data_IF_740154364721
#
_entry.id   IF_740154364721
#
_cell.length_a   1.000
_cell.length_b   1.000
_cell.length_c   1.000
_cell.angle_alpha   90.00
_cell.angle_beta   90.00
_cell.angle_gamma   90.00
#
_symmetry.space_group_name_H-M   'P 1'
#
loop_
_entity.id
_entity.type
_entity.pdbx_description
1 polymer ?
#
# COMPACT_ATOMS: atom_id res chain seq x y z
N UNK A 1 -15.47 -43.79 21.44
CA UNK A 1 -14.77 -43.65 20.77
C UNK A 1 -13.94 -42.34 20.51
N UNK A 2 -12.31 -42.43 20.75
CA UNK A 2 -11.67 -41.34 20.76
C UNK A 2 -11.65 -40.37 20.09
N UNK A 3 -11.24 -39.12 20.31
CA UNK A 3 -11.75 -37.71 19.06
C UNK A 3 -10.16 -37.54 18.44
N UNK A 4 -11.24 -37.03 17.09
CA UNK A 4 -10.20 -37.49 15.95
C UNK A 4 -9.22 -36.24 15.85
N UNK A 5 -7.67 -36.54 16.01
CA UNK A 5 -6.82 -35.70 16.14
C UNK A 5 -6.74 -34.45 14.67
N UNK A 6 -6.56 -33.37 14.89
CA UNK A 6 -6.30 -32.53 13.39
C UNK A 6 -4.77 -32.02 13.50
N UNK A 7 -4.36 -33.20 12.75
CA UNK A 7 -2.94 -32.59 11.93
C UNK A 7 -2.96 -31.65 11.20
N UNK A 8 -2.43 -30.45 11.51
CA UNK A 8 -2.18 -29.22 10.99
C UNK A 8 -1.16 -29.24 10.29
N UNK A 9 -1.21 -29.27 8.82
CA UNK A 9 -0.36 -29.32 7.61
C UNK A 9 0.55 -27.69 7.80
N UNK A 10 1.75 -27.78 7.82
CA UNK A 10 2.64 -26.92 8.27
C UNK A 10 2.57 -26.44 6.19
N UNK A 11 2.03 -25.41 5.53
CA UNK A 11 2.44 -25.07 4.62
C UNK A 11 3.65 -25.18 3.61
N UNK A 12 3.73 -26.29 3.03
CA UNK A 12 4.53 -26.17 1.89
C UNK A 12 5.23 -24.86 1.30
N UNK A 13 6.55 -24.48 1.01
CA UNK A 13 7.24 -23.22 0.64
C UNK A 13 6.27 -22.80 -0.67
N UNK A 14 6.16 -21.54 -0.68
CA UNK A 14 5.61 -21.03 -1.69
C UNK A 14 6.40 -20.77 -2.54
N UNK A 15 6.04 -21.58 -3.84
CA UNK A 15 6.89 -21.20 -4.91
C UNK A 15 6.73 -20.04 -5.26
N UNK A 16 7.67 -19.18 -5.90
CA UNK A 16 7.43 -17.33 -6.15
C UNK A 16 6.48 -17.60 -7.03
N UNK A 17 5.49 -17.01 -7.38
CA UNK A 17 4.76 -16.94 -8.34
C UNK A 17 5.52 -16.27 -9.43
N UNK A 18 5.78 -16.73 -10.60
CA UNK A 18 6.13 -15.37 -11.93
C UNK A 18 5.40 -14.39 -11.55
N UNK A 19 6.00 -13.14 -11.72
CA UNK A 19 5.71 -11.88 -11.66
C UNK A 19 5.02 -11.37 -13.19
N UNK A 20 3.99 -10.61 -13.43
CA UNK A 20 3.91 -10.31 -15.07
C UNK A 20 4.92 -9.24 -15.60
N UNK A 21 5.30 -8.29 -14.17
CA UNK A 21 6.63 -7.99 -14.58
C UNK A 21 8.32 -8.69 -14.90
N UNK A 22 8.00 -9.80 -14.66
CA UNK A 22 9.28 -10.53 -15.17
C UNK A 22 8.89 -11.23 -16.62
N UNK A 23 7.88 -11.36 -16.64
CA UNK A 23 7.40 -12.10 -18.50
C UNK A 23 7.53 -11.09 -18.84
N UNK A 24 6.62 -9.67 -19.15
CA UNK A 24 7.15 -8.65 -19.51
C UNK A 24 8.66 -7.79 -19.89
N UNK A 25 9.54 -7.92 -18.63
CA UNK A 25 11.05 -7.83 -18.67
C UNK A 25 11.76 -8.64 -19.83
N UNK A 26 11.32 -10.08 -19.27
CA UNK A 26 12.04 -10.95 -20.56
C UNK A 26 11.78 -10.88 -21.49
N UNK A 27 10.28 -10.79 -21.89
CA UNK A 27 10.30 -10.48 -23.49
C UNK A 27 10.96 -9.45 -23.72
N UNK A 28 10.42 -8.32 -23.37
CA UNK A 28 11.49 -6.99 -23.98
C UNK A 28 12.61 -6.83 -23.79
N UNK A 29 13.35 -7.46 -23.16
CA UNK A 29 15.51 -7.61 -23.01
C UNK A 29 15.11 -8.82 -24.44
N UNK A 30 14.60 -10.02 -24.60
CA UNK A 30 14.89 -10.65 -25.67
C UNK A 30 14.59 -10.09 -26.71
N UNK A 31 13.85 -8.86 -26.80
CA UNK A 31 13.14 -8.44 -27.95
C UNK A 31 14.51 -7.20 -28.30
N UNK A 32 14.90 -6.78 -27.61
CA UNK A 32 15.94 -5.59 -27.37
C UNK A 32 17.33 -6.48 -28.22
N UNK A 33 17.91 -7.46 -27.20
CA UNK A 33 18.86 -8.06 -27.61
C UNK A 33 18.62 -8.93 -28.97
N UNK A 34 17.60 -9.69 -29.60
CA UNK A 34 17.64 -10.21 -30.80
C UNK A 34 17.45 -9.00 -31.81
N UNK A 35 16.86 -8.07 -31.47
CA UNK A 35 16.76 -6.49 -32.79
C UNK A 35 18.48 -6.36 -32.65
N UNK A 36 19.15 -6.06 -31.65
CA UNK A 36 20.68 -6.39 -31.84
C UNK A 36 21.59 -7.13 -32.94
N UNK A 37 20.92 -8.08 -32.49
CA UNK A 37 21.95 -9.48 -33.26
C UNK A 37 21.19 -8.94 -34.70
N UNK A 38 20.41 -9.15 -34.94
CA UNK A 38 19.98 -9.20 -36.67
C UNK A 38 19.93 -7.41 -37.21
N UNK A 39 20.46 -6.44 -36.87
CA UNK A 39 21.09 -5.37 -36.87
C UNK A 39 22.54 -5.14 -37.18
N UNK A 40 23.27 -6.06 -36.26
CA UNK A 40 24.95 -6.56 -36.02
C UNK A 40 24.99 -7.54 -37.75
N UNK A 41 23.99 -8.23 -38.02
CA UNK A 41 23.97 -9.14 -39.42
C UNK A 41 23.71 -8.44 -40.35
N UNK A 42 23.19 -7.03 -40.62
CA UNK A 42 23.33 -5.92 -41.64
C UNK A 42 24.02 -4.99 -42.26
N UNK A 43 25.26 -5.10 -41.21
CA UNK A 43 26.75 -4.08 -40.90
C UNK A 43 27.22 -4.70 -42.49
N UNK A 44 28.04 -5.71 -42.68
CA UNK A 44 28.55 -5.98 -43.79
C UNK A 44 27.93 -5.61 -44.91
N UNK A 45 26.65 -5.43 -45.26
CA UNK A 45 26.00 -5.30 -46.20
C UNK A 45 25.99 -3.50 -46.40
N UNK A 46 25.43 -3.04 -45.08
CA UNK A 46 25.45 -1.80 -45.07
C UNK A 46 26.63 -0.89 -45.09
N UNK A 47 27.86 -1.04 -45.07
CA UNK A 47 29.47 -1.04 -45.21
C UNK A 47 29.87 -1.16 -47.63
N UNK A 48 29.14 -2.28 -47.63
CA UNK A 48 29.25 -2.38 -49.01
C UNK A 48 28.04 -1.60 -50.03
N UNK A 49 27.39 -1.15 -49.40
CA UNK A 49 26.47 -0.10 -50.20
C UNK A 49 26.55 1.34 -49.80
N UNK A 50 27.54 1.38 -48.84
CA UNK A 50 27.88 2.72 -48.03
C UNK A 50 28.53 3.37 -49.30
N UNK A 51 29.59 3.18 -50.18
CA UNK A 51 30.20 4.11 -51.25
C UNK A 51 29.35 4.44 -52.39
N UNK A 52 28.08 4.12 -52.72
CA UNK A 52 26.86 4.19 -53.46
C UNK A 52 26.15 5.58 -53.33
N UNK A 53 26.45 5.80 -51.72
CA UNK A 53 25.41 6.79 -51.46
C UNK A 53 25.98 8.49 -51.39
N UNK A 54 25.86 9.25 -50.79
CA UNK A 54 26.61 10.59 -51.64
C UNK A 54 27.68 10.62 -50.24
N UNK A 55 28.17 11.15 -50.14
CA UNK A 55 29.85 11.28 -49.55
C UNK A 55 29.48 11.51 -47.54
N UNK A 56 30.13 10.08 -46.75
CA UNK A 56 29.26 10.24 -45.52
C UNK A 56 28.01 10.10 -45.49
N UNK A 57 27.02 10.18 -46.42
CA UNK A 57 25.91 10.07 -45.89
C UNK A 57 25.26 8.36 -45.81
N UNK A 58 26.52 7.07 -45.73
CA UNK A 58 26.41 5.80 -45.43
C UNK A 58 26.47 5.92 -44.34
N UNK A 59 27.26 5.89 -43.85
CA UNK A 59 28.21 6.10 -42.34
C UNK A 59 27.64 6.81 -41.51
N UNK A 60 26.93 8.01 -41.71
CA UNK A 60 25.88 8.72 -40.71
C UNK A 60 24.84 7.89 -40.76
N UNK A 61 23.96 7.17 -41.39
CA UNK A 61 22.98 6.85 -41.52
C UNK A 61 23.16 5.05 -40.84
N UNK A 62 24.11 4.78 -41.07
CA UNK A 62 24.27 3.78 -39.83
C UNK A 62 24.27 3.97 -38.41
N UNK A 63 25.69 5.13 -38.22
CA UNK A 63 25.78 5.66 -37.26
C UNK A 63 24.39 5.73 -35.91
N UNK A 64 23.50 6.67 -36.83
CA UNK A 64 22.20 6.73 -36.45
C UNK A 64 20.99 5.58 -36.20
N UNK A 65 21.06 5.03 -37.19
CA UNK A 65 20.79 3.51 -36.82
C UNK A 65 21.13 2.73 -36.04
N UNK A 66 22.13 2.31 -35.90
CA UNK A 66 22.66 1.01 -35.13
C UNK A 66 23.12 2.17 -33.41
N UNK A 67 23.33 3.20 -33.39
CA UNK A 67 23.44 3.87 -32.36
C UNK A 67 21.80 3.94 -31.83
N UNK A 68 20.87 4.15 -32.26
CA UNK A 68 19.75 4.19 -32.27
C UNK A 68 19.34 3.13 -31.74
N UNK A 69 19.45 2.10 -32.63
CA UNK A 69 18.65 0.53 -31.55
C UNK A 69 19.73 0.28 -30.42
N UNK A 70 21.12 0.50 -30.14
CA UNK A 70 21.17 0.58 -29.01
C UNK A 70 20.75 1.32 -27.71
N UNK A 71 20.89 2.40 -28.44
CA UNK A 71 19.84 3.37 -27.21
C UNK A 71 18.44 2.54 -26.75
N UNK A 72 18.06 2.20 -27.94
CA UNK A 72 16.50 1.16 -27.03
C UNK A 72 17.13 0.43 -26.22
N UNK A 73 17.93 -0.67 -26.62
CA UNK A 73 18.08 -1.26 -25.89
C UNK A 73 18.62 -0.96 -24.19
N UNK A 74 19.58 0.05 -24.32
CA UNK A 74 19.76 0.67 -23.05
C UNK A 74 18.85 1.55 -22.35
N UNK A 75 17.46 1.63 -23.02
CA UNK A 75 16.78 1.85 -22.16
C UNK A 75 15.75 1.34 -22.16
N UNK A 76 15.88 -0.02 -22.39
CA UNK A 76 14.83 -1.69 -21.69
C UNK A 76 15.84 -1.74 -20.44
N UNK A 77 17.17 -1.76 -20.73
CA UNK A 77 17.46 -2.20 -19.44
C UNK A 77 17.79 -1.31 -17.95
N UNK A 78 17.73 0.41 -18.79
CA UNK A 78 17.41 1.16 -17.51
C UNK A 78 16.01 0.93 -17.39
N UNK A 79 15.11 0.50 -17.66
CA UNK A 79 13.45 0.71 -17.71
C UNK A 79 13.12 2.23 -17.26
N UNK A 80 14.10 3.24 -18.35
CA UNK A 80 13.78 4.46 -18.39
C UNK A 80 13.76 4.98 -19.84
N UNK A 81 12.43 5.51 -20.12
CA UNK A 81 12.39 5.94 -21.54
C UNK A 81 11.89 5.44 -22.87
N UNK A 82 11.84 4.25 -22.49
CA UNK A 82 11.71 3.17 -23.32
C UNK A 82 11.01 3.48 -24.38
N UNK A 83 9.65 3.93 -24.46
CA UNK A 83 8.44 4.42 -25.47
C UNK A 83 9.27 5.29 -25.82
N UNK A 84 9.63 6.43 -25.42
CA UNK A 84 10.52 7.71 -26.12
C UNK A 84 11.77 7.31 -27.20
N UNK A 85 12.54 6.60 -26.73
CA UNK A 85 13.55 6.03 -27.28
C UNK A 85 12.78 5.22 -28.50
N UNK A 86 11.98 3.98 -28.61
CA UNK A 86 11.45 3.21 -29.16
C UNK A 86 10.69 3.77 -30.42
N UNK A 87 9.59 5.22 -30.08
CA UNK A 87 9.12 5.98 -30.76
C UNK A 87 10.29 6.89 -31.80
N UNK A 88 11.03 7.19 -30.86
CA UNK A 88 12.21 8.33 -31.83
C UNK A 88 12.91 7.40 -32.84
N UNK A 89 13.38 6.03 -32.93
CA UNK A 89 14.36 4.94 -33.48
C UNK A 89 12.77 4.32 -34.77
N UNK A 90 11.64 4.23 -34.87
CA UNK A 90 10.77 4.50 -34.89
C UNK A 90 10.49 5.21 -36.17
N UNK A 91 10.56 6.48 -35.95
CA UNK A 91 10.63 7.76 -36.78
C UNK A 91 11.50 8.06 -37.48
N UNK A 92 12.74 7.84 -36.70
CA UNK A 92 14.03 8.01 -37.58
C UNK A 92 14.52 6.94 -38.73
N UNK A 93 14.20 5.83 -38.46
CA UNK A 93 14.03 4.69 -39.02
C UNK A 93 12.94 5.09 -40.75
N UNK A 94 11.85 5.12 -40.38
CA UNK A 94 11.07 5.54 -41.24
C UNK A 94 11.20 7.16 -42.30
N UNK A 95 12.02 7.97 -41.49
CA UNK A 95 12.81 9.15 -42.31
C UNK A 95 14.16 8.67 -43.29
N UNK A 96 14.88 7.97 -42.34
CA UNK A 96 15.92 7.38 -43.21
C UNK A 96 15.38 6.33 -44.57
N UNK A 97 14.32 5.71 -44.41
CA UNK A 97 13.66 5.11 -45.37
C UNK A 97 12.87 5.82 -46.24
N UNK A 98 12.26 6.93 -46.32
CA UNK A 98 11.88 7.77 -47.04
C UNK A 98 13.09 8.63 -47.47
N UNK A 99 14.41 9.19 -46.66
CA UNK A 99 14.93 9.62 -47.30
C UNK A 99 15.99 8.91 -48.42
N UNK A 100 16.31 7.76 -48.22
CA UNK A 100 16.46 6.51 -49.39
C UNK A 100 16.97 7.03 -50.82
N UNK A 101 15.88 7.55 -51.21
CA UNK A 101 16.34 7.58 -53.09
C UNK A 101 17.30 8.83 -53.06
N UNK A 102 17.01 9.82 -52.20
CA UNK A 102 17.98 10.92 -52.30
C UNK A 102 19.19 11.03 -51.95
N UNK A 103 19.64 9.73 -51.21
CA UNK A 103 20.85 9.67 -50.47
C UNK A 103 21.51 8.87 -51.80
N UNK A 104 21.20 8.17 -52.38
CA UNK A 104 21.88 7.20 -53.17
C UNK A 104 22.61 7.77 -54.76
N UNK A 105 23.69 8.09 -54.40
CA UNK A 105 24.35 8.86 -56.09
C UNK A 105 24.97 7.91 -56.99
N UNK A 106 24.98 6.43 -56.58
CA UNK A 106 25.19 5.28 -57.60
C UNK A 106 24.18 4.38 -57.88
N UNK A 107 23.13 4.49 -58.32
CA UNK A 107 21.78 3.63 -58.20
C UNK A 107 22.71 2.23 -59.37
N UNK A 108 23.41 2.66 -60.04
CA UNK A 108 23.85 1.16 -60.70
C UNK A 108 24.55 0.30 -60.38
N UNK A 109 25.33 1.01 -58.93
CA UNK A 109 26.34 -0.01 -58.26
C UNK A 109 25.14 -0.77 -56.91
N UNK A 110 23.83 -0.57 -56.92
CA UNK A 110 22.49 -0.96 -56.46
C UNK A 110 21.74 -1.55 -57.12
N UNK A 111 21.90 -2.23 -58.07
CA UNK A 111 21.32 -3.02 -59.34
C UNK A 111 20.98 -4.31 -58.68
N UNK A 112 19.77 -4.52 -58.49
CA UNK A 112 19.47 -5.81 -58.56
C UNK A 112 19.15 -6.19 -56.50
N UNK A 113 20.33 -5.41 -55.66
CA UNK A 113 20.17 -5.46 -54.16
C UNK A 113 19.30 -4.73 -53.73
N UNK A 114 18.72 -5.23 -52.28
CA UNK A 114 17.89 -4.49 -51.64
C UNK A 114 18.51 -3.68 -50.82
N UNK A 115 18.07 -2.22 -50.05
CA UNK A 115 18.74 -1.47 -49.89
C UNK A 115 18.87 -2.29 -48.09
N UNK A 116 19.84 -1.97 -47.43
CA UNK A 116 20.28 -2.58 -46.42
C UNK A 116 19.28 -2.29 -44.82
N UNK A 117 18.75 -0.97 -45.47
CA UNK A 117 17.45 -0.83 -44.67
C UNK A 117 16.25 -1.59 -44.37
N UNK A 118 15.88 -2.60 -45.54
CA UNK A 118 14.92 -3.76 -45.32
C UNK A 118 14.91 -4.54 -44.13
N UNK A 119 16.41 -4.91 -43.72
CA UNK A 119 16.74 -5.76 -42.72
C UNK A 119 16.40 -5.17 -41.73
N UNK A 120 16.43 -3.87 -41.39
CA UNK A 120 15.95 -3.42 -39.86
C UNK A 120 14.39 -3.20 -39.93
N UNK A 121 13.77 -3.05 -41.16
CA UNK A 121 12.20 -3.22 -40.79
C UNK A 121 11.72 -3.73 -39.83
N UNK A 122 11.84 -4.78 -39.78
CA UNK A 122 11.46 -5.86 -38.57
C UNK A 122 11.36 -4.88 -36.95
N UNK A 123 12.60 -4.47 -36.83
CA UNK A 123 13.01 -3.97 -35.41
C UNK A 123 12.52 -2.37 -35.59
N UNK A 124 12.48 -1.88 -36.71
CA UNK A 124 11.13 -0.22 -36.58
C UNK A 124 10.37 -0.83 -36.28
N UNK A 125 9.76 -1.65 -36.64
CA UNK A 125 8.23 -2.12 -36.59
C UNK A 125 7.75 -2.72 -35.57
N UNK A 126 8.96 -3.38 -34.52
CA UNK A 126 8.79 -3.85 -33.44
C UNK A 126 8.96 -2.73 -32.48
N UNK A 127 9.63 -1.32 -33.03
CA UNK A 127 9.50 -0.02 -31.94
C UNK A 127 8.48 0.73 -31.89
N UNK A 128 7.48 0.57 -33.12
CA UNK A 128 6.57 1.40 -33.13
C UNK A 128 5.29 0.79 -32.37
N UNK A 129 5.22 -0.92 -32.38
CA UNK A 129 4.39 -1.63 -31.64
C UNK A 129 4.34 -1.11 -30.35
N UNK A 130 5.78 -1.27 -29.82
CA UNK A 130 6.22 -0.54 -28.11
C UNK A 130 5.67 0.70 -27.97
N UNK A 131 5.90 1.78 -29.02
CA UNK A 131 6.10 3.25 -28.55
C UNK A 131 4.61 3.54 -28.95
N UNK A 132 3.71 2.84 -29.91
CA UNK A 132 2.83 3.66 -30.25
C UNK A 132 1.48 3.14 -29.59
N UNK A 133 -0.24 3.94 -29.48
CA UNK A 133 -1.18 3.27 -29.44
C UNK A 133 -1.93 2.06 -30.74
N UNK A 134 -2.28 1.14 -30.65
CA UNK A 134 -2.73 0.10 -31.47
C UNK A 134 -2.68 0.61 -32.55
N UNK A 135 -3.79 1.45 -32.77
CA UNK A 135 -4.53 2.58 -34.15
C UNK A 135 -2.82 3.01 -34.74
N UNK A 136 -2.33 3.73 -34.20
CA UNK A 136 -0.69 3.71 -34.59
C UNK A 136 0.18 2.81 -35.47
N UNK A 137 0.65 2.03 -34.25
CA UNK A 137 0.76 0.38 -34.93
C UNK A 137 1.06 -0.01 -35.84
N UNK A 138 -0.51 -0.34 -36.36
CA UNK A 138 -1.09 -0.62 -37.03
C UNK A 138 -0.75 -0.05 -38.54
N UNK A 139 -0.91 1.30 -38.71
CA UNK A 139 -0.84 2.43 -39.35
C UNK A 139 0.61 1.72 -40.08
N UNK A 140 1.60 2.07 -38.41
CA UNK A 140 2.94 2.45 -39.16
C UNK A 140 3.34 0.70 -39.68
N UNK A 141 3.04 -0.33 -39.52
CA UNK A 141 3.17 -1.64 -39.66
C UNK A 141 2.29 -2.04 -41.42
N UNK A 142 1.32 -1.28 -41.67
CA UNK A 142 1.13 -0.67 -42.95
C UNK A 142 2.02 0.20 -44.17
N UNK A 143 2.03 0.96 -43.22
CA UNK A 143 2.50 1.97 -44.44
C UNK A 143 3.95 2.00 -44.46
N UNK A 144 4.75 1.24 -43.59
CA UNK A 144 6.19 1.44 -43.97
C UNK A 144 6.60 0.28 -44.81
N UNK A 145 5.90 -1.02 -45.19
CA UNK A 145 6.19 -1.74 -46.41
C UNK A 145 5.44 -1.05 -47.70
N UNK A 146 4.97 -0.77 -47.74
CA UNK A 146 3.89 0.05 -48.76
C UNK A 146 5.45 1.46 -49.08
N UNK A 147 5.53 1.99 -48.22
CA UNK A 147 6.74 3.06 -48.29
C UNK A 147 7.94 2.36 -48.79
N UNK A 148 8.52 0.85 -48.61
CA UNK A 148 9.45 0.19 -49.10
C UNK A 148 9.20 -0.26 -50.40
N UNK A 149 7.65 -0.60 -50.83
CA UNK A 149 7.69 -1.20 -52.27
C UNK A 149 8.06 -0.31 -52.88
N UNK A 150 7.54 0.82 -52.37
CA UNK A 150 7.42 2.14 -53.75
C UNK A 150 8.88 2.17 -54.02
N UNK A 151 9.81 2.34 -52.98
CA UNK A 151 11.05 2.96 -53.19
C UNK A 151 11.80 1.57 -54.18
N UNK A 152 11.48 0.33 -53.61
CA UNK A 152 12.13 -1.06 -54.19
C UNK A 152 12.11 -0.81 -55.87
N UNK A 153 10.83 -0.08 -56.06
CA UNK A 153 10.46 -0.31 -57.90
C UNK A 153 11.28 1.37 -58.24
N UNK A 154 11.87 1.93 -57.25
CA UNK A 154 13.18 3.10 -57.82
C UNK A 154 14.36 2.40 -58.60
N UNK A 155 15.02 3.26 -59.37
CA UNK A 155 16.37 2.80 -59.69
C UNK A 155 17.16 2.79 -58.66
N UNK A 156 16.93 3.71 -57.42
CA UNK A 156 17.93 3.99 -56.14
C UNK A 156 17.51 2.99 -55.11
N UNK A 157 16.31 2.31 -55.32
CA UNK A 157 15.96 0.84 -54.52
C UNK A 157 16.32 -0.73 -55.48
N UNK A 158 17.32 -0.60 -56.29
CA UNK A 158 17.60 -1.77 -57.38
C UNK A 158 16.86 -1.84 -58.46
N UNK A 159 15.98 -1.29 -58.82
CA UNK A 159 15.08 -1.35 -60.08
C UNK A 159 14.82 -2.31 -60.34
N UNK A 160 14.37 -3.26 -59.28
CA UNK A 160 13.52 -4.40 -59.42
C UNK A 160 12.18 -4.33 -60.19
N UNK A 161 11.76 -5.51 -61.19
CA UNK A 161 10.39 -5.96 -61.14
C UNK A 161 9.23 -5.65 -60.52
N UNK A 162 7.76 -5.21 -60.70
CA UNK A 162 6.97 -5.02 -59.69
C UNK A 162 6.90 -6.12 -58.83
N UNK A 163 6.75 -7.03 -59.45
CA UNK A 163 6.54 -8.83 -58.56
C UNK A 163 7.59 -8.82 -57.48
N UNK A 164 9.02 -8.80 -57.66
CA UNK A 164 9.98 -8.81 -56.86
C UNK A 164 9.59 -7.78 -55.32
N UNK A 165 9.62 -6.10 -56.13
CA UNK A 165 9.68 -5.31 -55.30
C UNK A 165 8.16 -5.84 -53.74
N UNK A 166 7.01 -6.16 -54.73
CA UNK A 166 5.71 -6.26 -54.12
C UNK A 166 6.46 -8.01 -52.88
N UNK A 167 6.84 -8.80 -53.35
CA UNK A 167 7.29 -9.92 -52.66
C UNK A 167 7.98 -9.78 -51.52
N UNK A 168 9.25 -8.60 -51.58
CA UNK A 168 9.67 -8.13 -50.41
C UNK A 168 8.95 -7.36 -49.28
N UNK A 169 7.81 -6.19 -49.80
CA UNK A 169 7.20 -5.65 -49.28
C UNK A 169 6.22 -6.47 -48.89
N UNK A 170 5.75 -7.40 -49.43
CA UNK A 170 4.75 -8.32 -48.59
C UNK A 170 4.93 -9.62 -47.00
N UNK A 171 6.84 -9.90 -47.69
CA UNK A 171 7.20 -10.28 -46.66
C UNK A 171 7.82 -9.27 -45.12
N UNK A 172 8.11 -8.12 -45.64
CA UNK A 172 8.33 -7.06 -44.92
C UNK A 172 6.18 -7.15 -43.96
N UNK A 173 5.30 -7.10 -44.15
CA UNK A 173 4.20 -6.97 -44.00
C UNK A 173 3.76 -8.40 -42.63
N UNK A 174 4.40 -9.28 -43.26
CA UNK A 174 4.11 -10.48 -42.51
C UNK A 174 4.62 -10.66 -41.40
N UNK A 175 6.13 -10.59 -41.45
CA UNK A 175 6.63 -10.06 -40.20
C UNK A 175 6.10 -9.07 -39.26
N UNK A 176 5.84 -8.10 -39.83
CA UNK A 176 5.38 -6.60 -38.83
C UNK A 176 4.24 -7.16 -38.22
N UNK A 177 3.13 -7.84 -39.44
CA UNK A 177 1.65 -8.28 -38.53
C UNK A 177 1.68 -9.17 -37.75
N UNK A 178 2.64 -10.22 -37.94
CA UNK A 178 3.34 -11.35 -36.84
C UNK A 178 3.70 -10.80 -35.54
N UNK A 179 4.54 -9.84 -35.43
CA UNK A 179 5.01 -8.81 -34.36
C UNK A 179 4.24 -8.22 -33.46
N UNK A 180 3.23 -7.46 -34.00
CA UNK A 180 1.83 -6.92 -34.12
C UNK A 180 1.18 -7.88 -33.12
N UNK A 181 0.94 -8.85 -33.91
CA UNK A 181 -0.20 -9.86 -32.77
C UNK A 181 0.98 -10.33 -32.11
N UNK A 182 1.41 -11.06 -31.92
CA UNK A 182 2.20 -11.60 -30.59
C UNK A 182 2.82 -10.72 -29.64
N UNK A 183 3.18 -9.03 -30.00
CA UNK A 183 3.63 -7.87 -28.63
C UNK A 183 1.78 -7.75 -28.46
N UNK A 184 1.00 -7.45 -29.23
CA UNK A 184 -0.58 -7.17 -28.70
C UNK A 184 -1.50 -8.47 -27.50
N UNK A 185 -1.23 -9.89 -27.95
CA UNK A 185 -1.51 -10.66 -27.45
C UNK A 185 -1.17 -10.86 -26.13
N UNK A 186 0.18 -10.62 -26.01
CA UNK A 186 1.56 -10.55 -24.90
C UNK A 186 0.57 -9.65 -23.76
N UNK A 187 0.40 -8.69 -24.73
CA UNK A 187 -0.17 -7.30 -23.81
C UNK A 187 -1.50 -7.66 -22.74
N UNK A 188 -2.80 -7.96 -24.35
CA UNK A 188 -3.67 -8.35 -23.61
C UNK A 188 -3.70 -9.65 -22.58
N UNK A 189 -3.29 -10.85 -22.81
CA UNK A 189 -2.66 -11.16 -21.64
C UNK A 189 -2.52 -11.49 -20.52
N UNK A 190 -1.24 -10.46 -20.47
CA UNK A 190 -0.42 -8.98 -19.21
C UNK A 190 -1.91 -8.80 -18.75
N UNK A 191 -2.65 -7.86 -19.07
CA UNK A 191 -3.51 -7.84 -18.42
C UNK A 191 -4.77 -8.16 -18.18
N UNK A 192 -4.90 -8.98 -18.87
CA UNK A 192 -6.07 -10.01 -17.92
C UNK A 192 -5.34 -10.39 -16.58
N UNK A 193 -4.32 -11.08 -16.59
CA UNK A 193 -3.87 -11.92 -15.43
C UNK A 193 -3.89 -10.80 -14.29
N UNK A 194 -3.60 -9.51 -14.46
CA UNK A 194 -3.38 -8.39 -13.75
C UNK A 194 -5.00 -8.06 -13.42
N UNK A 195 -5.71 -7.89 -13.98
CA UNK A 195 -7.66 -7.78 -13.50
C UNK A 195 -7.94 -8.96 -12.90
N UNK A 196 -6.74 -10.30 -13.04
CA UNK A 196 -7.78 -11.26 -12.06
C UNK A 196 -7.19 -11.66 -10.55
N UNK A 197 -5.82 -11.63 -11.37
CA UNK A 197 -5.27 -11.37 -9.51
C UNK A 197 -5.34 -9.70 -8.33
N UNK A 198 -6.11 -8.81 -9.36
CA UNK A 198 -7.01 -7.60 -8.32
C UNK A 198 -8.20 -8.18 -7.71
N UNK A 199 -9.56 -8.93 -8.72
CA UNK A 199 -10.07 -9.56 -8.61
C UNK A 199 -10.18 -10.62 -7.75
N UNK A 200 -8.95 -11.45 -7.59
CA UNK A 200 -8.78 -12.48 -6.41
C UNK A 200 -8.72 -11.77 -4.93
N UNK A 201 -7.49 -10.56 -5.17
CA UNK A 201 -7.30 -9.75 -3.64
C UNK A 201 -8.66 -9.39 -3.27
N UNK A 202 -9.20 -8.66 -4.35
CA UNK A 202 -10.90 -8.30 -3.25
C UNK A 202 -11.69 -8.83 -3.01
N UNK A 203 -11.65 -10.31 -3.39
CA UNK A 203 -12.41 -11.23 -2.95
C UNK A 203 -12.02 -11.92 -1.84
N UNK A 204 -10.74 -12.19 -1.54
CA UNK A 204 -9.82 -12.64 -0.20
C UNK A 204 -10.28 -11.74 0.61
N UNK A 205 -10.26 -10.58 0.38
CA UNK A 205 -10.54 -9.50 1.45
C UNK A 205 -11.75 -8.58 1.57
N UNK A 206 -12.79 -9.18 1.32
CA UNK A 206 -14.28 -9.13 1.56
C UNK A 206 -14.25 -10.93 2.08
N UNK A 207 -14.03 -11.99 2.32
CA UNK A 207 -14.45 -13.07 2.70
C UNK A 207 -13.25 -12.70 4.10
N UNK A 208 -12.15 -12.50 4.08
CA UNK A 208 -11.33 -12.10 5.61
C UNK A 208 -12.59 -11.32 6.64
N UNK A 209 -13.02 -10.23 5.49
CA UNK A 209 -13.71 -9.29 6.46
C UNK A 209 -15.04 -9.53 7.13
N UNK A 210 -15.81 -10.85 6.03
CA UNK A 210 -17.10 -11.66 6.38
C UNK A 210 -16.66 -12.48 7.92
N UNK A 211 -15.86 -13.02 7.24
CA UNK A 211 -15.26 -14.20 8.02
C UNK A 211 -14.48 -13.58 9.77
N UNK A 212 -14.10 -12.01 10.16
CA UNK A 212 -13.90 -11.51 11.32
C UNK A 212 -15.30 -11.20 11.84
N UNK A 213 -16.65 -10.73 10.88
CA UNK A 213 -17.60 -10.86 11.54
C UNK A 213 -18.53 -11.65 12.20
N UNK A 214 -18.38 -12.90 11.13
CA UNK A 214 -18.80 -14.13 11.76
C UNK A 214 -18.61 -14.12 12.79
N UNK A 215 -16.87 -14.64 13.25
CA UNK A 215 -16.60 -14.74 14.54
C UNK A 215 -16.63 -13.68 15.41
N UNK A 216 -17.05 -12.26 15.22
CA UNK A 216 -17.10 -11.29 16.56
C UNK A 216 -19.35 -11.71 16.83
N UNK A 217 -20.03 -11.99 15.43
CA UNK A 217 -21.23 -12.45 15.62
C UNK A 217 -21.41 -13.58 16.69
N UNK A 218 -20.31 -14.70 16.32
CA UNK A 218 -20.72 -16.02 17.54
C UNK A 218 -19.98 -15.55 18.70
N UNK A 219 -18.98 -14.63 18.57
CA UNK A 219 -18.81 -14.30 20.50
C UNK A 219 -19.37 -13.55 20.99
N UNK A 220 -20.43 -12.63 20.12
CA UNK A 220 -21.39 -12.08 20.76
C UNK A 220 -22.52 -12.53 21.36
N UNK A 221 -22.99 -13.77 20.40
CA UNK A 221 -24.51 -14.84 20.26
C UNK A 221 -23.88 -15.33 21.66
N UNK A 222 -23.00 -15.85 22.15
CA UNK A 222 -22.10 -16.48 23.09
C UNK A 222 -21.73 -15.93 24.31
N UNK A 223 -21.92 -14.75 24.26
CA UNK A 223 -21.77 -14.34 25.64
C UNK A 223 -23.13 -13.61 25.79
N UNK A 224 -24.09 -13.44 25.18
CA UNK A 224 -25.43 -13.21 25.24
C UNK A 224 -26.17 -14.17 25.82
N UNK A 225 -26.08 -15.46 25.20
CA UNK A 225 -26.57 -16.95 25.88
C UNK A 225 -26.40 -17.04 27.21
N UNK A 226 -24.93 -17.05 27.74
CA UNK A 226 -24.19 -17.53 28.82
C UNK A 226 -24.41 -16.52 29.86
N UNK A 227 -24.42 -15.52 29.50
CA UNK A 227 -24.67 -14.42 30.74
C UNK A 227 -26.12 -13.55 30.87
N UNK A 228 -26.87 -13.63 29.83
CA UNK A 228 -28.04 -13.27 29.75
C UNK A 228 -28.99 -14.18 30.28
N UNK A 229 -29.60 -15.37 29.74
CA UNK A 229 -30.42 -16.15 29.75
C UNK A 229 -30.21 -17.34 31.32
N UNK A 230 -28.67 -16.91 31.64
CA UNK A 230 -28.26 -17.71 32.70
C UNK A 230 -28.76 -16.69 33.54
N UNK A 231 -28.70 -15.60 33.91
CA UNK A 231 -29.21 -14.39 34.68
C UNK A 231 -30.62 -14.39 34.78
N UNK A 232 -31.16 -14.38 33.49
CA UNK A 232 -33.04 -14.55 33.57
C UNK A 232 -33.34 -15.75 34.38
N UNK A 233 -32.93 -17.01 34.32
CA UNK A 233 -33.41 -17.90 34.61
C UNK A 233 -32.78 -18.53 36.13
N UNK A 234 -31.62 -17.50 36.74
CA UNK A 234 -31.66 -17.64 38.14
C UNK A 234 -32.39 -16.54 38.67
N UNK A 235 -32.79 -15.74 37.93
CA UNK A 235 -33.73 -14.21 38.64
C UNK A 235 -35.44 -14.64 38.95
N UNK A 236 -35.84 -15.59 37.63
CA UNK A 236 -37.08 -16.21 37.85
C UNK A 236 -37.41 -17.73 38.83
N UNK A 237 -35.98 -18.24 39.28
CA UNK A 237 -35.69 -18.87 40.23
C UNK A 237 -36.26 -18.51 41.38
N UNK A 238 -35.60 -17.57 41.66
CA UNK A 238 -35.13 -16.54 42.92
C UNK A 238 -36.65 -16.42 43.86
N UNK A 239 -36.85 -17.45 44.69
CA UNK A 239 -37.98 -17.13 45.90
C UNK A 239 -37.79 -16.59 47.01
N UNK A 240 -36.39 -16.66 47.28
CA UNK A 240 -36.26 -16.31 48.33
C UNK A 240 -34.82 -14.62 48.40
N UNK A 241 -35.18 -13.58 49.10
CA UNK A 241 -34.48 -12.60 49.74
C UNK A 241 -32.98 -12.58 49.22
N UNK A 242 -31.79 -13.71 49.67
CA UNK A 242 -30.68 -14.50 49.43
C UNK A 242 -30.13 -14.71 47.43
N UNK A 243 -31.11 -15.08 47.39
CA UNK A 243 -31.23 -15.53 45.55
C UNK A 243 -31.73 -14.01 44.92
N UNK A 244 -32.85 -13.59 45.47
CA UNK A 244 -32.76 -12.08 44.64
C UNK A 244 -31.55 -10.98 44.77
N UNK A 245 -31.00 -11.07 45.47
CA UNK A 245 -29.41 -10.46 45.78
C UNK A 245 -28.42 -11.38 45.02
N UNK A 246 -28.46 -12.36 44.69
CA UNK A 246 -27.38 -13.10 43.87
C UNK A 246 -28.00 -13.18 42.43
N UNK A 247 -29.12 -13.48 41.65
CA UNK A 247 -29.47 -12.77 40.69
C UNK A 247 -28.91 -11.17 40.21
N UNK A 248 -29.66 -10.39 40.89
CA UNK A 248 -29.11 -8.73 40.83
C UNK A 248 -27.62 -8.66 40.81
N UNK A 249 -26.76 -9.65 41.40
CA UNK A 249 -24.90 -9.50 41.16
C UNK A 249 -24.74 -10.04 40.10
N UNK A 250 -25.32 -11.33 39.37
CA UNK A 250 -24.65 -12.09 38.43
C UNK A 250 -25.57 -10.83 36.97
N UNK A 251 -26.54 -10.57 37.05
CA UNK A 251 -26.70 -9.63 36.26
C UNK A 251 -26.56 -8.30 36.38
N UNK A 252 -25.75 -7.01 37.03
CA UNK A 252 -24.38 -6.41 37.17
C UNK A 252 -23.44 -6.73 36.04
N UNK A 253 -22.71 -8.25 36.67
CA UNK A 253 -21.92 -8.64 36.26
C UNK A 253 -22.25 -8.97 34.52
N UNK A 254 -23.08 -9.19 34.35
CA UNK A 254 -23.70 -9.41 32.54
C UNK A 254 -23.78 -8.54 32.04
N UNK A 255 -24.30 -7.25 32.62
CA UNK A 255 -24.26 -5.68 32.06
C UNK A 255 -22.74 -5.33 31.58
N UNK A 256 -21.91 -5.67 32.49
CA UNK A 256 -20.33 -5.05 32.54
C UNK A 256 -19.71 -5.97 31.51
N UNK A 257 -19.46 -7.20 31.42
CA UNK A 257 -18.96 -8.01 30.61
C UNK A 257 -19.61 -7.48 29.03
N UNK A 258 -20.73 -7.08 28.90
CA UNK A 258 -21.74 -6.70 27.43
C UNK A 258 -21.32 -5.14 27.26
N UNK A 259 -20.99 -3.95 28.05
CA UNK A 259 -20.45 -3.24 27.97
C UNK A 259 -18.82 -3.33 27.36
N UNK A 260 -18.21 -4.09 28.09
CA UNK A 260 -16.72 -4.38 27.98
C UNK A 260 -16.72 -5.40 26.19
N UNK A 261 -17.39 -5.94 25.89
CA UNK A 261 -17.29 -6.40 25.08
C UNK A 261 -17.66 -5.66 23.50
N UNK A 262 -18.91 -4.75 24.09
CA UNK A 262 -19.34 -4.06 22.89
C UNK A 262 -18.36 -2.41 22.86
N UNK A 263 -17.22 -2.23 23.62
CA UNK A 263 -16.48 -1.61 23.54
C UNK A 263 -15.23 -1.67 22.77
N UNK A 264 -15.15 -2.65 21.97
CA UNK A 264 -14.58 -2.96 21.14
C UNK A 264 -14.80 -3.15 19.38
N UNK A 265 -15.92 -2.06 18.88
CA UNK A 265 -15.96 -1.61 17.36
C UNK A 265 -14.79 -0.52 16.85
N UNK A 266 -14.94 -0.85 15.59
CA UNK A 266 -13.89 -0.54 14.87
C UNK A 266 -13.82 1.13 14.15
N UNK A 267 -12.24 1.87 15.14
CA UNK A 267 -11.86 2.92 15.23
C UNK A 267 -12.52 3.70 14.44
N UNK A 268 -13.33 4.97 15.06
CA UNK A 268 -13.85 5.67 14.45
C UNK A 268 -12.47 6.66 14.18
N UNK A 269 -12.24 8.04 12.89
CA UNK A 269 -11.33 8.75 12.10
C UNK A 269 -11.73 9.77 12.95
N UNK A 270 -12.30 10.14 14.01
CA UNK A 270 -13.02 11.64 13.99
C UNK A 270 -12.36 11.62 15.34
N UNK A 271 -11.72 13.08 15.15
CA UNK A 271 -10.79 13.97 16.15
C UNK A 271 -11.43 15.15 16.74
N UNK A 272 -11.00 15.25 18.04
CA UNK A 272 -11.57 16.26 18.72
C UNK A 272 -10.49 16.87 19.12
N UNK A 273 -10.42 18.41 19.12
CA UNK A 273 -9.69 19.60 20.07
C UNK A 273 -9.46 18.81 21.52
N UNK A 274 -8.07 18.91 21.77
CA UNK A 274 -8.12 18.49 23.03
C UNK A 274 -9.00 19.24 24.37
N UNK A 275 -8.44 20.57 24.07
CA UNK A 275 -9.54 22.41 24.55
C UNK A 275 -11.14 21.25 24.81
N UNK A 276 -11.62 20.22 24.45
CA UNK A 276 -12.87 20.05 24.53
C UNK A 276 -12.72 18.92 26.29
N UNK A 277 -11.46 18.28 25.95
CA UNK A 277 -11.36 17.37 27.31
C UNK A 277 -10.89 18.22 28.35
N UNK A 278 -9.92 19.70 28.10
CA UNK A 278 -10.09 20.66 29.39
C UNK A 278 -11.08 20.95 29.94
N UNK A 279 -12.18 21.13 28.91
CA UNK A 279 -13.35 21.99 29.39
C UNK A 279 -14.16 20.85 30.52
N UNK A 280 -14.14 19.02 29.69
CA UNK A 280 -14.60 18.44 30.26
C UNK A 280 -14.35 18.05 31.68
N UNK A 281 -12.99 17.74 31.76
CA UNK A 281 -12.35 17.64 32.92
C UNK A 281 -12.64 18.89 34.11
N UNK A 282 -12.52 20.27 33.39
CA UNK A 282 -12.52 20.94 34.92
C UNK A 282 -13.89 20.88 35.20
N UNK A 283 -15.35 20.94 34.29
CA UNK A 283 -16.58 20.21 34.74
C UNK A 283 -16.34 19.15 35.69
N UNK A 284 -15.81 18.05 35.65
CA UNK A 284 -15.84 17.25 36.22
C UNK A 284 -15.51 17.49 37.67
N UNK A 285 -14.11 18.37 37.92
CA UNK A 285 -13.31 18.48 38.75
C UNK A 285 -14.61 20.04 39.92
N UNK A 286 -15.76 20.21 39.37
CA UNK A 286 -16.58 21.03 39.70
C UNK A 286 -17.12 20.15 40.37
N UNK A 287 -17.69 18.99 40.33
CA UNK A 287 -18.46 17.82 40.98
C UNK A 287 -17.85 17.29 42.15
N UNK A 288 -16.49 17.32 42.63
CA UNK A 288 -15.70 16.97 43.32
C UNK A 288 -15.55 18.03 44.46
N UNK A 289 -15.64 17.10 46.34
CA UNK A 289 -15.98 17.98 47.07
C UNK A 289 -14.42 18.31 47.55
N UNK A 290 -13.59 18.16 47.14
CA UNK A 290 -12.17 18.95 47.12
C UNK A 290 -11.64 19.37 46.17
N UNK A 291 -10.78 20.41 46.11
CA UNK A 291 -10.56 21.39 45.28
C UNK A 291 -8.79 20.25 44.63
N UNK A 292 -9.11 20.96 43.36
CA UNK A 292 -7.63 20.31 42.59
C UNK A 292 -6.90 21.78 41.41
N UNK A 293 -5.51 21.61 42.11
CA UNK A 293 -4.71 22.50 40.78
C UNK A 293 -4.63 22.13 39.75
N UNK A 294 -5.15 23.25 38.55
CA UNK A 294 -5.44 22.58 36.83
C UNK A 294 -4.05 23.71 36.57
N UNK A 295 -3.10 22.87 35.77
CA UNK A 295 -2.70 23.03 35.12
C UNK A 295 -2.65 23.12 33.33
N UNK A 296 -2.43 23.56 32.70
CA UNK A 296 -2.56 23.24 31.12
C UNK A 296 -1.53 23.83 30.25
N UNK A 297 -0.86 23.04 29.62
CA UNK A 297 0.04 23.20 28.57
C UNK A 297 -0.01 22.65 26.98
N UNK A 298 0.11 23.68 26.25
CA UNK A 298 0.52 24.07 25.25
C UNK A 298 -1.14 22.63 24.57
N UNK A 299 -1.84 23.45 25.04
CA UNK A 299 -3.43 22.52 24.74
C UNK A 299 -4.16 22.67 23.02
N UNK A 300 -3.42 24.07 22.56
CA UNK A 300 -4.17 24.80 21.44
C UNK A 300 -3.37 23.92 20.33
N UNK A 301 -4.65 23.98 18.98
CA UNK A 301 -3.94 23.14 17.92
C UNK A 301 -3.66 21.28 18.15
N UNK A 302 -4.15 20.77 19.11
CA UNK A 302 -3.72 19.03 19.22
C UNK A 302 -5.22 19.03 19.42
N UNK A 303 -5.12 17.81 18.09
CA UNK A 303 -6.71 17.13 17.72
C UNK A 303 -6.57 15.68 18.24
N UNK A 304 -6.94 15.42 19.30
CA UNK A 304 -7.15 13.51 19.56
C UNK A 304 -8.44 12.74 19.27
N UNK A 305 -8.30 11.48 18.77
CA UNK A 305 -9.37 10.39 18.49
C UNK A 305 -10.14 10.32 19.87
N UNK A 306 -11.91 10.37 19.25
CA UNK A 306 -12.65 10.48 20.45
C UNK A 306 -12.24 9.41 21.08
N UNK A 307 -12.21 8.15 20.97
CA UNK A 307 -11.75 6.84 21.59
C UNK A 307 -10.19 7.24 22.70
N UNK A 308 -9.45 8.14 22.63
CA UNK A 308 -8.71 8.74 23.30
C UNK A 308 -8.82 9.66 24.12
N UNK A 309 -9.43 10.06 23.65
CA UNK A 309 -10.60 11.00 24.48
C UNK A 309 -11.31 10.70 25.87
N UNK A 310 -11.98 9.72 25.22
CA UNK A 310 -13.09 9.32 26.20
C UNK A 310 -12.06 8.17 27.42
N UNK A 311 -10.76 7.24 27.04
CA UNK A 311 -9.95 6.78 27.82
C UNK A 311 -9.48 7.76 28.88
N UNK A 312 -8.95 8.87 28.22
CA UNK A 312 -8.18 10.03 28.96
C UNK A 312 -8.97 10.42 30.13
N UNK A 313 -9.87 10.72 29.44
CA UNK A 313 -11.08 11.73 30.51
C UNK A 313 -11.44 10.49 31.79
N UNK A 314 -11.84 9.18 30.92
CA UNK A 314 -12.14 8.58 31.51
C UNK A 314 -11.47 7.93 33.03
N UNK A 315 -10.04 7.79 32.72
CA UNK A 315 -9.06 7.39 33.39
C UNK A 315 -8.78 8.60 34.43
N UNK A 316 -8.50 10.15 33.88
CA UNK A 316 -8.14 10.97 35.05
C UNK A 316 -9.07 10.92 35.71
N UNK A 317 -10.54 11.38 35.21
CA UNK A 317 -11.51 11.45 36.29
C UNK A 317 -11.42 10.38 37.85
N UNK A 318 -11.15 8.90 37.35
CA UNK A 318 -11.48 7.82 38.03
C UNK A 318 -9.97 8.16 39.15
N UNK A 319 -8.87 8.51 38.56
CA UNK A 319 -7.53 8.79 39.54
C UNK A 319 -8.17 10.02 40.28
N UNK A 320 -9.03 10.96 40.02
CA UNK A 320 -9.41 12.35 40.85
C UNK A 320 -10.70 11.53 41.93
N UNK A 321 -10.83 10.84 41.22
CA UNK A 321 -12.05 10.00 42.60
C UNK A 321 -11.19 9.68 43.61
N UNK A 322 -10.27 8.25 43.31
CA UNK A 322 -9.47 7.89 44.11
C UNK A 322 -9.00 8.46 45.10
N UNK A 323 -8.14 9.92 44.45
CA UNK A 323 -7.61 10.98 45.09
C UNK A 323 -8.42 11.54 46.65
N UNK A 324 -9.92 11.75 46.02
CA UNK A 324 -10.87 12.09 46.47
C UNK A 324 -11.12 11.59 48.24
N UNK A 325 -10.92 10.55 47.45
CA UNK A 325 -11.63 9.01 48.26
C UNK A 325 -10.52 8.78 49.49
N UNK A 326 -9.16 8.43 48.76
CA UNK A 326 -8.28 7.85 49.68
C UNK A 326 -7.51 8.59 50.17
N UNK A 327 -6.82 9.77 49.58
CA UNK A 327 -5.46 10.69 49.99
C UNK A 327 -5.82 11.17 51.22
N UNK A 328 -6.59 11.84 52.14
CA UNK A 328 -6.86 12.63 52.73
C UNK A 328 -6.14 11.60 54.39
N UNK A 329 -5.43 11.85 55.25
CA UNK A 329 -4.88 11.58 56.28
C UNK A 329 -5.52 12.75 57.52
N UNK A 330 -6.15 12.16 58.59
CA UNK A 330 -6.31 12.89 59.67
C UNK A 330 -4.96 13.90 60.23
N UNK A 331 -5.54 15.54 60.12
CA UNK A 331 -4.60 16.24 60.12
C UNK A 331 -3.08 17.11 59.69
N UNK A 332 -3.44 16.11 58.37
CA UNK A 332 -2.72 16.74 57.48
C UNK A 332 -3.30 17.34 55.94
N UNK A 333 -3.03 18.41 55.13
CA UNK A 333 -3.88 19.33 54.13
C UNK A 333 -3.37 18.35 52.86
N UNK A 334 -3.84 17.75 52.08
CA UNK A 334 -3.61 17.26 50.70
C UNK A 334 -3.51 18.02 49.76
N UNK A 335 -2.73 18.05 49.11
CA UNK A 335 -2.68 18.96 47.72
C UNK A 335 -2.79 17.81 46.85
N UNK A 336 -3.33 18.28 45.96
CA UNK A 336 -4.17 17.77 44.45
C UNK A 336 -3.72 18.26 43.34
N UNK A 337 -2.77 17.99 41.98
CA UNK A 337 -2.23 18.89 40.90
C UNK A 337 -2.81 17.73 39.52
N UNK A 338 -3.66 17.93 38.71
CA UNK A 338 -3.99 18.14 37.66
C UNK A 338 -3.57 18.94 36.47
N UNK A 339 -2.56 17.92 35.99
CA UNK A 339 -1.63 18.87 34.56
C UNK A 339 -2.04 18.41 33.80
N UNK A 340 -1.90 18.85 32.28
CA UNK A 340 -3.01 18.22 30.84
C UNK A 340 -2.04 18.73 29.98
N UNK A 341 -1.10 18.32 29.25
CA UNK A 341 -0.35 18.67 28.48
C UNK A 341 -0.03 18.23 26.68
N UNK A 342 -0.75 19.12 26.18
CA UNK A 342 -0.03 18.60 24.75
C UNK A 342 1.15 18.59 24.12
N UNK A 343 1.38 17.32 22.67
CA UNK A 343 2.33 17.11 22.65
C UNK A 343 2.16 17.05 20.96
N UNK A 344 3.60 17.96 20.55
CA UNK A 344 3.57 17.91 18.99
C UNK A 344 3.04 17.35 18.35
N UNK A 345 3.29 15.81 18.24
CA UNK A 345 3.20 15.31 16.95
C UNK A 345 1.49 14.51 17.31
N UNK A 346 0.45 15.18 17.88
CA UNK A 346 -0.87 15.49 17.90
C UNK A 346 -1.15 14.47 18.88
N UNK A 347 -0.93 14.31 20.54
CA UNK A 347 -1.07 13.86 21.38
C UNK A 347 -1.30 14.54 22.60
N UNK A 348 -1.40 13.89 23.83
CA UNK A 348 -1.71 14.45 25.26
C UNK A 348 -1.38 13.70 26.50
N UNK A 349 -0.67 14.08 27.12
CA UNK A 349 -0.31 13.63 28.53
C UNK A 349 -1.24 14.18 29.71
N UNK A 350 -1.58 13.18 30.61
CA UNK A 350 -2.62 13.69 31.73
C UNK A 350 -1.75 13.42 32.78
N UNK A 351 -1.29 14.48 34.39
CA UNK A 351 -0.96 13.78 35.52
C UNK A 351 -1.71 14.28 36.45
N UNK A 352 -2.58 13.19 36.77
CA UNK A 352 -3.42 13.40 38.37
C UNK A 352 -2.07 13.69 40.08
N UNK A 353 -1.99 14.23 40.44
CA UNK A 353 -0.93 13.62 41.44
C UNK A 353 -1.72 14.39 42.90
N UNK A 354 -1.13 13.48 43.97
CA UNK A 354 -1.61 14.28 45.45
C UNK A 354 -0.33 13.75 46.09
N UNK A 355 -0.23 13.91 47.56
CA UNK A 355 0.67 14.49 48.14
C UNK A 355 0.17 13.70 49.79
N UNK A 356 -0.73 12.72 49.22
CA UNK A 356 -1.78 12.20 50.63
C UNK A 356 -1.33 10.93 51.04
N UNK A 357 -1.87 10.55 51.90
CA UNK A 357 -1.40 8.69 52.62
C UNK A 357 -0.63 7.60 51.54
N UNK A 358 -1.05 8.12 50.17
CA UNK A 358 -0.29 6.87 48.89
C UNK A 358 -0.54 5.64 49.68
N UNK A 359 -0.39 4.36 48.94
CA UNK A 359 -0.56 3.18 49.19
C UNK A 359 1.11 1.98 48.71
N UNK A 360 0.84 1.11 48.98
CA UNK A 360 2.11 0.29 48.20
C UNK A 360 1.29 -0.64 46.80
N UNK A 361 1.66 -0.36 45.71
CA UNK A 361 1.14 -0.71 44.78
C UNK A 361 1.14 -3.03 44.87
N UNK A 362 2.50 -2.97 45.54
CA UNK A 362 2.41 -4.79 45.57
C UNK A 362 1.99 -5.60 46.97
N UNK A 363 1.22 -4.68 47.85
CA UNK A 363 0.37 -5.38 48.64
C UNK A 363 -1.19 -5.15 49.04
N UNK A 364 -1.41 -4.13 47.61
CA UNK A 364 -3.17 -4.02 47.39
C UNK A 364 -3.49 -5.16 46.78
N UNK A 365 -4.53 -6.19 47.35
CA UNK A 365 -5.15 -7.37 47.00
C UNK A 365 -6.03 -7.27 45.53
N UNK A 366 -5.35 -8.29 44.73
CA UNK A 366 -6.12 -8.71 43.33
C UNK A 366 -7.23 -8.14 43.31
N UNK A 367 -8.51 -8.47 43.82
CA UNK A 367 -9.68 -7.68 43.77
C UNK A 367 -10.16 -6.47 44.04
N UNK A 368 -8.97 -5.87 44.46
CA UNK A 368 -8.67 -4.12 45.05
C UNK A 368 -8.53 -3.58 43.74
N UNK A 369 -7.36 -4.43 43.12
CA UNK A 369 -6.51 -4.17 41.89
C UNK A 369 -7.62 -3.02 40.45
N UNK A 370 -8.53 -3.82 40.75
CA UNK A 370 -9.52 -3.25 39.35
C UNK A 370 -9.40 -1.95 38.91
N UNK A 371 -9.27 -1.39 39.38
CA UNK A 371 -8.80 0.01 38.99
C UNK A 371 -7.65 0.24 38.13
N UNK A 372 -6.20 -0.76 38.76
CA UNK A 372 -4.88 -0.60 38.23
C UNK A 372 -4.96 -1.10 36.71
N UNK A 373 -5.85 -2.42 36.88
CA UNK A 373 -6.02 -2.94 35.50
C UNK A 373 -7.18 -2.35 34.44
N UNK A 374 -7.77 -1.96 34.81
CA UNK A 374 -9.20 -1.08 34.61
C UNK A 374 -8.24 0.07 33.69
N UNK A 375 -7.13 0.95 34.17
CA UNK A 375 -7.09 2.39 33.94
C UNK A 375 -5.71 1.90 32.25
N UNK A 376 -5.01 0.71 32.46
CA UNK A 376 -3.74 0.36 32.23
C UNK A 376 -5.07 -0.70 30.69
N UNK A 377 -5.55 -0.85 31.01
CA UNK A 377 -6.39 -1.83 29.90
C UNK A 377 -6.79 -1.01 28.46
N UNK A 378 -7.78 0.31 29.61
CA UNK A 378 -8.63 1.24 28.47
C UNK A 378 -7.38 1.53 28.15
N UNK A 379 -6.70 2.44 28.78
CA UNK A 379 -5.13 3.34 27.94
C UNK A 379 -5.04 2.47 26.53
N UNK A 380 -4.47 1.19 27.11
CA UNK A 380 -3.67 0.37 25.63
C UNK A 380 -4.90 0.01 24.76
N UNK A 381 -6.23 -0.16 25.00
CA UNK A 381 -7.12 -0.59 23.84
C UNK A 381 -7.42 0.96 23.25
N UNK A 382 -7.41 1.83 23.51
CA UNK A 382 -7.42 3.19 23.06
C UNK A 382 -5.66 3.32 22.02
N UNK A 383 -4.84 3.04 22.31
CA UNK A 383 -3.32 2.93 21.52
C UNK A 383 -2.48 3.92 22.41
N UNK A 384 -3.09 4.27 23.98
CA UNK A 384 -2.43 5.11 24.81
C UNK A 384 -1.59 4.14 25.56
N UNK A 385 -1.08 4.59 26.83
CA UNK A 385 -0.50 4.30 28.17
C UNK A 385 -0.95 4.42 29.36
N UNK A 386 -0.71 3.95 30.39
CA UNK A 386 -1.20 4.37 31.79
C UNK A 386 0.11 4.19 32.47
N UNK A 387 0.30 4.73 33.56
CA UNK A 387 1.64 4.49 34.72
C UNK A 387 1.07 5.16 35.97
N UNK A 388 1.24 4.57 36.88
CA UNK A 388 1.11 4.69 38.06
C UNK A 388 1.86 4.63 39.28
N UNK A 389 2.05 5.97 39.78
CA UNK A 389 3.21 5.64 41.12
C UNK A 389 2.38 6.26 42.43
N UNK A 390 2.85 5.30 43.29
CA UNK A 390 2.43 5.51 44.69
C UNK A 390 3.53 5.23 45.23
N UNK A 391 3.65 5.70 46.39
CA UNK A 391 4.17 4.87 48.21
C UNK A 391 3.03 5.23 49.12
N UNK A 392 3.72 4.55 50.23
CA UNK A 392 2.82 4.86 51.89
C UNK A 392 3.64 6.22 52.21
N UNK A 393 2.34 7.35 52.62
CA UNK A 393 3.27 8.45 53.09
C UNK A 393 4.04 9.82 52.08
N UNK A 394 3.62 8.71 50.69
CA UNK A 394 4.41 10.06 49.66
C UNK A 394 3.56 10.65 48.59
N UNK A 395 1.90 10.08 48.99
CA UNK A 395 0.90 10.18 47.91
C UNK A 395 0.77 9.10 46.36
N UNK A 396 0.39 9.99 45.92
CA UNK A 396 -0.13 9.21 44.61
C UNK A 396 -0.19 9.55 43.17
N UNK A 397 0.72 9.40 42.08
CA UNK A 397 1.13 10.23 40.97
C UNK A 397 0.24 8.91 39.71
N UNK A 398 -0.85 9.66 39.03
CA UNK A 398 -0.96 8.43 37.84
C UNK A 398 -1.21 9.35 36.38
N UNK A 399 -0.13 8.70 35.72
CA UNK A 399 0.21 9.49 34.31
C UNK A 399 -0.81 8.75 33.35
N UNK A 400 -1.71 9.74 32.85
CA UNK A 400 -1.93 8.50 31.16
C UNK A 400 -1.72 9.53 30.30
N UNK A 401 -1.25 8.88 28.91
CA UNK A 401 -0.86 9.35 28.17
C UNK A 401 -1.55 9.12 26.44
N UNK A 402 -1.53 9.37 25.42
CA UNK A 402 -1.87 9.18 24.03
C UNK A 402 -1.27 9.94 23.35
N UNK A 403 -0.43 9.49 22.02
CA UNK A 403 -0.08 8.34 21.71
C UNK A 403 0.93 7.34 23.11
N UNK A 404 0.94 6.33 23.09
CA UNK A 404 1.91 5.46 24.10
C UNK A 404 3.00 5.80 23.93
N UNK A 405 3.68 6.17 22.88
CA UNK A 405 5.06 6.94 23.03
C UNK A 405 5.11 8.24 23.62
N UNK A 406 4.19 8.81 23.35
CA UNK A 406 3.80 10.38 24.32
C UNK A 406 4.58 10.30 25.82
N UNK A 407 4.64 9.10 26.68
CA UNK A 407 5.67 9.06 28.36
C UNK A 407 6.93 8.33 27.40
N UNK A 408 7.95 8.87 26.37
CA UNK A 408 8.96 8.27 26.61
C UNK A 408 9.50 9.32 25.62
N UNK A 409 10.10 10.49 26.93
CA UNK A 409 11.04 11.09 26.78
C UNK A 409 11.29 11.97 28.01
N UNK A 410 11.75 11.37 29.17
CA UNK A 410 11.73 11.71 29.93
C UNK A 410 13.17 10.32 30.69
N UNK A 411 14.34 10.31 30.32
CA UNK A 411 15.67 10.18 30.95
C UNK A 411 16.92 10.74 30.09
#
# INVERSE_FOLDING_TARGET
MPAPEWRVQRPGPRRRAVTRAQVELVAARALGVFGLVFAAQTVPMALDQAPALVDGAGYALMAVLYGGAVGVLLAVLARLGVRVAAATYAVVYALALAAWPALVDDPAALDGSAPWLYYLATIATTAAVIALPVGGAIAYTLALPLLYWVIRATTAGGDVGPWSAARDAIYALILGVVVLVIITMLRQASEAVDQAQEAALRQYDLAARQHANEIERVKIDALVHDSVLTTLLSAAAADTREEQQLAGRMAREAVRRLDEAGATGPRSLERVALTVLVRRLRAAMTTLTTPFAVRVVNAGGVDVPVEAVDALYTAAVQAMVNSAQHADEPGRPTRREVRIRGVRAGGCVIEVSDNGAGFDPAHVPQERLGLRVSIEERMANAGGRARIDSAPGRGTTVVVAWPADALGETS
#
